data_IF_174627711760
#
_entry.id   IF_174627711760
#
_cell.length_a   1.000
_cell.length_b   1.000
_cell.length_c   1.000
_cell.angle_alpha   90.00
_cell.angle_beta   90.00
_cell.angle_gamma   90.00
#
_symmetry.space_group_name_H-M   'P 1'
#
loop_
_entity.id
_entity.type
_entity.pdbx_description
1 polymer ?
#
# COMPACT_ATOMS: atom_id res chain seq x y z
N UNK A 1 7.06 -0.75 9.59
CA UNK A 1 6.49 -2.12 8.95
C UNK A 1 6.29 -1.59 7.25
N UNK A 2 5.21 -0.63 7.07
CA UNK A 2 4.58 0.37 5.96
C UNK A 2 5.68 0.16 4.83
N UNK A 3 6.84 0.76 4.74
CA UNK A 3 7.57 0.84 4.11
C UNK A 3 8.03 -0.74 3.32
N UNK A 4 8.17 -1.77 4.30
CA UNK A 4 8.49 -2.94 3.39
C UNK A 4 7.20 -3.16 3.11
N UNK A 5 6.05 -3.37 2.92
CA UNK A 5 4.84 -3.47 2.46
C UNK A 5 4.59 -2.27 1.32
N UNK A 6 5.45 -1.01 1.35
CA UNK A 6 5.06 -0.38 0.26
C UNK A 6 6.14 -0.77 -0.87
N UNK A 7 7.58 -1.20 -0.78
CA UNK A 7 8.46 -1.87 -1.27
C UNK A 7 8.33 -2.92 -2.05
N UNK A 8 7.75 -4.14 -1.39
CA UNK A 8 6.81 -5.21 -1.88
C UNK A 8 5.92 -4.94 -3.05
N UNK A 9 4.73 -3.98 -2.66
CA UNK A 9 3.73 -3.69 -3.58
C UNK A 9 4.29 -2.95 -4.97
N UNK A 10 4.92 -1.90 -4.75
CA UNK A 10 6.00 -1.36 -5.74
C UNK A 10 6.41 -2.23 -7.30
N UNK A 11 6.90 -3.49 -6.09
CA UNK A 11 7.80 -4.38 -7.03
C UNK A 11 7.13 -5.21 -7.94
N UNK A 12 5.86 -5.49 -7.50
CA UNK A 12 4.56 -6.27 -7.57
C UNK A 12 3.85 -5.38 -8.82
N UNK A 13 3.20 -4.04 -8.96
CA UNK A 13 2.81 -3.70 -9.66
C UNK A 13 3.57 -3.30 -10.89
N UNK A 14 2.32 -3.16 -12.18
CA UNK A 14 2.95 -2.75 -13.40
C UNK A 14 3.54 -1.33 -13.50
N UNK A 15 2.75 -0.66 -12.64
CA UNK A 15 3.22 1.13 -12.35
C UNK A 15 3.48 1.28 -10.64
N UNK A 16 4.83 1.08 -10.61
CA UNK A 16 5.06 1.42 -8.93
C UNK A 16 4.83 2.91 -8.15
N UNK A 17 5.26 3.92 -9.59
CA UNK A 17 4.98 5.33 -8.28
C UNK A 17 3.60 5.47 -8.79
N UNK A 18 2.26 4.47 -8.95
CA UNK A 18 0.92 4.71 -8.96
C UNK A 18 0.52 3.86 -7.53
N UNK A 19 1.11 3.59 -7.02
CA UNK A 19 0.91 2.75 -5.65
C UNK A 19 0.90 3.45 -4.71
N UNK A 20 -0.23 3.44 -3.95
CA UNK A 20 -0.56 3.68 -3.04
C UNK A 20 -0.41 3.40 -1.74
N UNK A 21 -0.07 3.42 0.02
CA UNK A 21 0.20 2.76 0.65
C UNK A 21 -0.74 3.27 1.97
N UNK A 22 -1.90 3.78 2.60
CA UNK A 22 -2.84 4.22 3.65
C UNK A 22 -2.74 3.54 4.71
N UNK A 23 -2.11 3.96 5.84
CA UNK A 23 -2.68 2.99 7.07
C UNK A 23 -3.86 3.72 7.84
N UNK A 24 -4.40 3.54 8.83
CA UNK A 24 -5.65 3.33 9.73
C UNK A 24 -5.89 2.67 10.77
N UNK A 25 -6.13 2.80 12.23
CA UNK A 25 -6.42 2.10 13.10
C UNK A 25 -7.59 1.79 13.53
N UNK A 26 -8.44 0.90 12.91
CA UNK A 26 -9.85 0.05 12.55
C UNK A 26 -9.53 -0.66 13.65
N UNK A 27 -11.13 -0.27 14.74
CA UNK A 27 -11.10 -1.70 15.76
C UNK A 27 -9.97 -1.95 16.50
N UNK A 28 -8.81 -0.91 16.94
CA UNK A 28 -7.93 -1.06 17.46
C UNK A 28 -6.70 -2.05 17.19
N UNK A 29 -6.93 -2.94 15.31
CA UNK A 29 -6.21 -3.05 14.62
C UNK A 29 -5.32 -2.30 14.14
N UNK A 30 -4.14 -2.28 13.04
CA UNK A 30 -3.87 -1.49 11.86
C UNK A 30 -3.59 -2.22 10.60
N UNK A 31 -4.53 -1.49 10.04
CA UNK A 31 -5.18 -1.83 8.67
C UNK A 31 -3.91 -1.10 7.42
N UNK A 32 -3.96 -1.73 6.49
CA UNK A 32 -2.95 -1.18 5.58
C UNK A 32 -3.72 -1.36 3.69
N UNK A 33 -4.05 -0.45 3.65
CA UNK A 33 -5.28 -0.38 2.42
C UNK A 33 -3.96 -0.19 1.31
N UNK A 34 -3.59 -0.89 0.35
CA UNK A 34 -3.39 -0.82 -0.92
C UNK A 34 -4.00 -0.25 -1.73
N UNK A 35 -3.64 0.96 -2.77
CA UNK A 35 -4.27 1.09 -3.76
C UNK A 35 -3.59 1.50 -5.14
N UNK A 36 -3.97 0.92 -6.28
CA UNK A 36 -3.08 1.68 -7.68
C UNK A 36 -3.87 2.19 -8.31
N UNK A 37 -3.62 3.38 -8.61
CA UNK A 37 -4.46 4.49 -10.08
C UNK A 37 -5.14 3.43 -11.04
N UNK A 38 -6.43 3.83 -11.35
CA UNK A 38 -7.05 2.88 -12.39
C UNK A 38 -6.61 3.73 -13.76
N UNK A 39 -5.65 2.78 -14.14
CA UNK A 39 -5.11 3.29 -15.96
C UNK A 39 -5.67 4.18 -17.11
#
# INVERSE_FOLDING_TARGET
MKELIEYIARSLANDPDAVVVTESIEDGRTVFRLEVADE
#
